data_IF_066570095673
#
_entry.id   IF_066570095673
#
_cell.length_a   1.000
_cell.length_b   1.000
_cell.length_c   1.000
_cell.angle_alpha   90.00
_cell.angle_beta   90.00
_cell.angle_gamma   90.00
#
_symmetry.space_group_name_H-M   'P 1'
#
loop_
_entity.id
_entity.type
_entity.pdbx_description
1 polymer ?
#
# COMPACT_ATOMS: atom_id res chain seq x y z
N UNK A 1 -30.71 -49.35 10.86
CA UNK A 1 -29.63 -48.97 11.94
C UNK A 1 -28.41 -48.45 10.57
N UNK A 2 -28.18 -47.18 11.02
CA UNK A 2 -27.42 -46.60 10.37
C UNK A 2 -25.63 -47.02 9.80
N UNK A 3 -25.02 -47.23 8.99
CA UNK A 3 -23.67 -47.42 8.78
C UNK A 3 -22.70 -46.19 7.83
N UNK A 4 -21.74 -45.41 7.98
CA UNK A 4 -21.17 -44.67 7.19
C UNK A 4 -20.08 -44.90 6.10
N UNK A 5 -20.30 -44.04 5.42
CA UNK A 5 -19.23 -44.45 4.22
C UNK A 5 -17.70 -43.85 3.92
N UNK A 6 -16.93 -43.55 4.86
CA UNK A 6 -15.89 -43.18 4.51
C UNK A 6 -14.79 -43.70 4.74
N UNK A 7 -14.63 -44.31 3.57
CA UNK A 7 -12.81 -45.11 3.53
C UNK A 7 -12.66 -44.93 2.12
N UNK A 8 -12.28 -44.02 1.67
CA UNK A 8 -11.47 -43.77 0.25
C UNK A 8 -10.35 -42.79 0.36
N UNK A 9 -9.09 -42.78 0.64
CA UNK A 9 -8.13 -42.79 0.01
C UNK A 9 -6.78 -43.24 0.49
N UNK A 10 -5.66 -43.92 -0.56
CA UNK A 10 -4.58 -44.43 -0.56
C UNK A 10 -3.65 -43.73 -0.69
N UNK A 11 -2.73 -43.28 0.41
CA UNK A 11 -1.69 -42.99 0.22
C UNK A 11 -0.46 -43.51 -0.10
N UNK A 12 0.63 -43.80 -1.11
CA UNK A 12 1.50 -44.46 -1.35
C UNK A 12 2.94 -43.53 -1.10
N UNK A 13 3.32 -44.38 -0.07
CA UNK A 13 4.78 -43.98 0.37
C UNK A 13 5.86 -43.61 -0.38
N UNK A 14 6.78 -42.89 -0.54
CA UNK A 14 8.18 -42.54 -1.06
C UNK A 14 8.87 -42.26 0.06
N UNK A 15 10.27 -43.18 -0.05
CA UNK A 15 11.16 -42.76 0.87
C UNK A 15 11.78 -41.85 0.20
N UNK A 16 12.49 -40.71 0.62
CA UNK A 16 13.59 -39.86 0.20
C UNK A 16 14.25 -39.49 1.39
N UNK A 17 15.76 -39.94 1.49
CA UNK A 17 16.79 -40.07 2.28
C UNK A 17 17.21 -38.61 2.49
N UNK A 18 17.48 -37.52 3.31
CA UNK A 18 18.19 -36.66 3.09
C UNK A 18 19.33 -36.69 4.48
N UNK A 19 20.40 -36.74 3.52
CA UNK A 19 22.24 -36.23 4.09
C UNK A 19 22.46 -35.18 5.03
N UNK A 20 22.78 -35.53 5.89
CA UNK A 20 23.41 -34.32 7.24
C UNK A 20 25.03 -33.73 6.68
N UNK A 21 25.62 -32.79 5.76
CA UNK A 21 26.36 -31.83 6.60
C UNK A 21 26.57 -31.16 7.84
N UNK A 22 27.45 -31.56 8.03
CA UNK A 22 28.21 -30.88 9.67
C UNK A 22 28.38 -29.67 9.51
N UNK A 23 27.92 -29.17 11.25
CA UNK A 23 28.00 -27.35 11.32
C UNK A 23 29.76 -27.74 12.45
N UNK A 24 30.62 -27.53 12.18
CA UNK A 24 31.53 -27.29 13.07
C UNK A 24 31.60 -25.97 14.36
N UNK A 25 31.31 -25.58 15.06
CA UNK A 25 31.56 -24.91 15.77
C UNK A 25 32.62 -24.49 16.61
N UNK A 26 33.66 -24.20 16.71
CA UNK A 26 34.75 -23.59 17.31
C UNK A 26 34.66 -22.27 17.88
N UNK A 27 34.80 -22.43 19.08
CA UNK A 27 34.52 -21.08 20.39
C UNK A 27 35.72 -20.72 20.50
N UNK A 28 36.31 -19.60 20.90
CA UNK A 28 37.11 -18.66 21.82
C UNK A 28 36.90 -17.98 22.11
N UNK A 29 36.99 -18.03 23.94
CA UNK A 29 36.35 -16.86 25.22
C UNK A 29 37.70 -15.81 24.52
N UNK A 30 37.43 -15.10 25.60
CA UNK A 30 38.05 -14.00 25.49
C UNK A 30 37.91 -13.52 27.12
N UNK A 31 38.11 -13.82 28.57
CA UNK A 31 38.66 -13.12 29.36
C UNK A 31 38.33 -11.86 29.99
N UNK A 32 37.48 -12.03 30.77
CA UNK A 32 36.54 -10.99 31.39
C UNK A 32 37.91 -10.37 32.89
N UNK A 33 38.44 -9.19 33.14
CA UNK A 33 39.37 -8.77 34.34
C UNK A 33 38.90 -7.56 34.97
N UNK A 34 38.30 -6.89 36.24
CA UNK A 34 37.89 -5.83 36.79
C UNK A 34 39.17 -5.33 37.39
N UNK A 35 39.07 -3.82 37.11
CA UNK A 35 39.77 -3.19 38.12
C UNK A 35 38.61 -1.31 37.98
N UNK A 36 38.77 -1.20 38.89
CA UNK A 36 38.17 0.24 39.21
C UNK A 36 39.25 1.02 39.30
N UNK A 37 39.28 2.36 38.81
CA UNK A 37 39.37 3.23 40.21
C UNK A 37 38.57 4.03 40.61
N UNK A 38 38.26 4.35 41.60
CA UNK A 38 37.92 5.62 42.96
C UNK A 38 37.50 6.65 42.34
N UNK A 39 36.43 7.06 43.02
CA UNK A 39 35.54 8.60 43.21
C UNK A 39 36.45 8.95 44.45
N UNK A 40 37.54 9.95 44.67
CA UNK A 40 37.71 10.48 45.84
C UNK A 40 36.77 11.72 45.81
N UNK A 41 36.13 12.02 46.65
CA UNK A 41 35.72 13.31 47.50
C UNK A 41 36.21 14.22 48.22
N UNK A 42 36.17 15.40 47.59
CA UNK A 42 37.27 16.65 48.40
C UNK A 42 35.66 17.79 48.25
N UNK A 43 34.99 18.28 49.50
CA UNK A 43 34.33 19.51 49.80
C UNK A 43 35.65 20.25 50.58
N UNK A 44 35.12 21.62 50.35
CA UNK A 44 35.17 22.93 50.10
C UNK A 44 36.01 23.79 50.01
N UNK A 45 36.59 24.17 49.63
CA UNK A 45 37.36 26.18 49.95
C UNK A 45 36.77 27.27 49.05
N UNK A 46 36.39 28.23 49.64
CA UNK A 46 35.54 29.62 48.81
C UNK A 46 36.80 29.99 48.36
N UNK A 47 36.71 30.33 47.22
CA UNK A 47 37.67 31.31 46.19
C UNK A 47 36.22 31.89 45.50
N UNK A 48 36.31 33.27 46.02
CA UNK A 48 35.62 34.48 45.22
C UNK A 48 36.00 35.09 44.29
N UNK A 49 34.88 35.06 42.71
CA UNK A 49 34.98 35.08 41.62
C UNK A 49 35.81 36.58 41.17
N UNK A 50 36.74 36.53 40.93
CA UNK A 50 37.39 37.89 39.73
C UNK A 50 36.61 38.33 38.58
N UNK A 51 35.74 38.82 38.48
CA UNK A 51 35.15 39.44 36.84
C UNK A 51 35.98 39.92 35.74
N UNK A 52 36.05 38.23 34.68
CA UNK A 52 36.75 38.92 33.56
C UNK A 52 35.53 38.89 32.61
N UNK A 53 35.62 40.00 31.88
CA UNK A 53 34.21 39.99 31.46
C UNK A 53 34.57 39.75 30.05
N UNK A 54 34.65 38.66 29.24
CA UNK A 54 34.38 38.43 28.11
C UNK A 54 33.73 38.82 26.81
N UNK A 55 33.70 39.24 25.81
CA UNK A 55 33.30 40.14 24.98
C UNK A 55 32.04 39.01 24.11
N UNK A 56 30.70 39.11 24.69
CA UNK A 56 29.58 38.99 24.13
C UNK A 56 29.52 38.59 22.92
N UNK A 57 29.92 37.21 22.25
CA UNK A 57 29.21 37.20 20.88
C UNK A 57 28.07 37.38 20.46
N UNK A 58 27.60 37.82 19.66
CA UNK A 58 26.55 38.54 19.45
C UNK A 58 26.24 37.52 18.53
N UNK A 59 24.38 36.57 19.43
CA UNK A 59 23.86 35.64 18.42
C UNK A 59 23.06 36.27 17.99
N UNK A 60 22.84 36.11 16.39
CA UNK A 60 21.84 36.26 15.45
C UNK A 60 20.64 35.85 16.05
N UNK A 61 20.15 36.91 16.36
CA UNK A 61 18.23 36.61 16.57
C UNK A 61 17.98 37.27 15.68
N UNK A 62 17.95 36.49 14.46
CA UNK A 62 17.04 36.00 13.64
C UNK A 62 16.95 34.84 13.23
N UNK A 63 16.12 34.06 13.96
CA UNK A 63 15.18 33.07 13.39
C UNK A 63 14.50 33.45 12.53
N UNK A 64 14.79 33.46 10.77
CA UNK A 64 13.85 33.37 10.03
C UNK A 64 12.80 32.46 10.29
N UNK A 65 11.19 32.95 9.90
CA UNK A 65 10.36 32.78 10.51
C UNK A 65 10.11 31.99 9.07
N UNK A 66 9.38 30.11 10.02
CA UNK A 66 9.58 29.19 8.85
C UNK A 66 8.20 29.83 7.77
N UNK A 67 8.98 29.76 6.84
CA UNK A 67 7.95 29.92 5.86
C UNK A 67 6.40 29.02 5.20
N UNK A 68 5.08 29.30 5.80
CA UNK A 68 4.35 28.60 6.00
C UNK A 68 4.42 27.86 4.71
N UNK A 69 4.80 26.50 4.98
CA UNK A 69 4.49 25.17 4.25
C UNK A 69 3.16 25.92 3.79
N UNK A 70 2.59 25.80 2.17
CA UNK A 70 1.50 25.69 1.57
C UNK A 70 0.76 24.37 2.08
N UNK A 71 -0.23 24.52 2.55
CA UNK A 71 -1.05 23.58 2.95
C UNK A 71 -1.01 22.55 1.23
N UNK A 72 -0.95 21.36 1.40
CA UNK A 72 -1.53 20.37 -0.15
C UNK A 72 -3.24 20.83 -0.05
N UNK A 73 -3.42 21.10 -1.77
CA UNK A 73 -4.76 21.54 -1.16
C UNK A 73 -5.85 20.23 -1.05
N UNK A 74 -6.35 20.47 0.12
CA UNK A 74 -7.38 18.98 0.57
C UNK A 74 -8.31 18.59 -0.61
N UNK A 75 -8.14 17.36 -0.53
CA UNK A 75 -9.46 16.22 -1.69
C UNK A 75 -10.55 16.76 -1.02
N UNK A 76 -11.34 16.64 -2.48
CA UNK A 76 -12.64 17.34 -2.37
C UNK A 76 -13.27 15.92 -1.95
N UNK A 77 -14.48 16.59 -1.27
CA UNK A 77 -15.41 15.59 -0.52
C UNK A 77 -15.28 14.43 -0.57
N UNK A 78 -15.70 14.38 -2.27
CA UNK A 78 -15.82 13.05 -2.58
C UNK A 78 -14.54 11.90 -3.00
N UNK A 79 -13.72 12.65 -3.25
CA UNK A 79 -12.35 11.66 -2.82
C UNK A 79 -11.89 11.16 -1.86
N UNK A 80 -12.26 12.27 -1.13
CA UNK A 80 -12.40 11.76 0.14
C UNK A 80 -12.68 10.41 1.11
N UNK A 81 -13.96 10.71 0.55
CA UNK A 81 -15.07 9.46 0.84
C UNK A 81 -14.21 8.30 0.32
N UNK A 82 -13.90 7.97 -0.87
CA UNK A 82 -13.27 7.44 -1.95
C UNK A 82 -11.73 6.55 -0.68
N UNK A 83 -11.39 7.35 -0.47
CA UNK A 83 -10.01 6.98 0.30
C UNK A 83 -10.69 6.67 1.62
N UNK A 84 -11.28 7.44 2.47
CA UNK A 84 -11.73 6.61 3.83
C UNK A 84 -12.40 5.07 3.85
N UNK A 85 -13.55 5.29 2.66
CA UNK A 85 -14.06 3.37 2.26
C UNK A 85 -12.09 2.63 1.85
N UNK A 86 -11.27 3.03 1.20
CA UNK A 86 -10.26 2.33 0.49
C UNK A 86 -9.18 2.01 2.05
N UNK A 87 -9.37 2.84 3.12
CA UNK A 87 -8.67 2.54 4.30
C UNK A 87 -9.29 1.72 5.09
N UNK A 88 -10.64 1.97 5.29
CA UNK A 88 -11.34 1.08 5.82
C UNK A 88 -11.40 -0.28 5.52
N UNK A 89 -11.13 -0.72 4.20
CA UNK A 89 -11.84 -1.92 3.41
C UNK A 89 -10.59 -3.07 3.28
N UNK A 90 -9.56 -2.54 3.15
CA UNK A 90 -8.19 -2.91 1.89
C UNK A 90 -8.11 -4.21 2.60
N UNK A 91 -8.08 -4.32 4.41
CA UNK A 91 -7.69 -5.55 4.57
C UNK A 91 -8.40 -6.74 4.79
N UNK A 92 -8.41 -8.02 4.60
CA UNK A 92 -8.93 -9.05 4.76
C UNK A 92 -9.93 -8.96 6.09
N UNK A 93 -9.51 -8.87 7.22
CA UNK A 93 -10.18 -8.56 8.11
C UNK A 93 -11.19 -8.05 8.25
N UNK A 94 -11.12 -6.88 7.35
CA UNK A 94 -12.68 -5.52 7.39
C UNK A 94 -13.00 -5.51 5.80
N UNK A 95 -12.76 -6.31 5.20
CA UNK A 95 -13.84 -6.24 3.74
C UNK A 95 -15.14 -6.30 4.02
N UNK A 96 -15.65 -5.57 3.56
CA UNK A 96 -16.90 -5.77 3.39
C UNK A 96 -17.78 -6.15 2.81
N UNK A 97 -17.15 -7.42 3.06
CA UNK A 97 -18.55 -8.93 2.46
C UNK A 97 -19.65 -8.79 2.61
N UNK A 98 -20.17 -8.36 3.32
CA UNK A 98 -21.99 -8.99 3.69
C UNK A 98 -22.60 -8.05 2.86
N UNK A 99 -21.78 -6.68 2.06
CA UNK A 99 -22.98 -6.19 1.19
C UNK A 99 -22.27 -6.59 -0.37
N UNK A 100 -20.57 -6.78 -0.38
CA UNK A 100 -20.38 -6.59 -1.44
C UNK A 100 -20.48 -8.49 -2.11
N UNK A 101 -20.00 -8.87 -1.39
CA UNK A 101 -19.10 -10.18 -0.82
C UNK A 101 -17.60 -9.87 -1.63
N UNK A 102 -16.81 -11.29 -2.11
CA UNK A 102 -15.67 -11.71 -2.28
C UNK A 102 -15.11 -12.29 -3.48
N UNK A 103 -14.62 -12.23 -4.36
CA UNK A 103 -14.06 -12.77 -5.75
C UNK A 103 -12.69 -13.44 -5.10
N UNK A 104 -12.48 -13.73 -3.89
CA UNK A 104 -10.83 -14.47 -3.65
C UNK A 104 -9.56 -13.40 -4.31
N UNK A 105 -8.87 -14.57 -5.46
CA UNK A 105 -8.14 -13.73 -5.87
C UNK A 105 -8.19 -13.16 -7.08
N UNK A 106 -9.58 -13.08 -7.34
CA UNK A 106 -9.94 -12.12 -8.66
C UNK A 106 -10.82 -10.64 -8.02
N UNK A 107 -10.49 -10.34 -6.79
CA UNK A 107 -11.27 -9.44 -6.02
C UNK A 107 -10.59 -7.87 -6.25
N UNK A 108 -9.65 -7.57 -7.26
CA UNK A 108 -9.30 -6.51 -7.48
C UNK A 108 -10.35 -5.05 -7.37
N UNK A 109 -10.95 -5.41 -9.08
CA UNK A 109 -11.92 -4.87 -9.65
C UNK A 109 -13.25 -4.75 -8.44
N UNK A 110 -13.54 -5.88 -7.85
CA UNK A 110 -14.67 -5.60 -6.78
C UNK A 110 -14.30 -4.47 -6.02
N UNK A 111 -13.26 -4.24 -5.23
CA UNK A 111 -12.74 -3.75 -4.24
C UNK A 111 -12.96 -1.97 -4.67
N UNK A 112 -11.75 -2.31 -6.29
CA UNK A 112 -11.94 -0.93 -7.03
C UNK A 112 -13.37 -0.04 -7.08
N UNK A 113 -14.39 -0.88 -7.43
CA UNK A 113 -15.65 -1.16 -7.81
C UNK A 113 -16.66 0.02 -6.62
N UNK A 114 -16.21 -1.11 -5.48
CA UNK A 114 -17.21 -0.56 -3.66
C UNK A 114 -16.46 1.16 -3.95
N UNK A 115 -14.57 1.57 -3.93
CA UNK A 115 -14.98 2.53 -3.69
C UNK A 115 -15.22 3.65 -4.23
N UNK A 116 -14.77 3.17 -5.91
CA UNK A 116 -16.35 4.16 -6.82
C UNK A 116 -17.60 4.35 -6.57
N UNK A 117 -18.41 3.49 -5.91
CA UNK A 117 -19.40 3.77 -5.00
C UNK A 117 -19.68 4.97 -3.89
N UNK A 118 -18.34 4.85 -2.89
CA UNK A 118 -18.13 5.52 -1.77
C UNK A 118 -17.45 7.41 -2.50
N UNK A 119 -17.07 7.01 -3.78
CA UNK A 119 -16.77 8.59 -4.45
C UNK A 119 -18.17 8.75 -4.93
N UNK A 120 -19.49 8.05 -4.93
CA UNK A 120 -20.44 8.70 -5.53
C UNK A 120 -20.75 8.55 -6.92
N UNK A 121 -20.37 7.48 -7.95
CA UNK A 121 -20.59 6.71 -8.70
C UNK A 121 -21.53 5.72 -8.51
N UNK A 122 -22.26 5.72 -9.81
CA UNK A 122 -23.96 5.31 -10.03
C UNK A 122 -23.48 4.08 -10.46
N UNK A 123 -24.25 3.11 -10.52
CA UNK A 123 -24.43 1.71 -10.76
C UNK A 123 -25.33 2.12 -12.20
N UNK A 124 -25.22 1.26 -13.58
CA UNK A 124 -25.95 1.25 -14.52
C UNK A 124 -26.38 -0.82 -14.74
N UNK A 125 -26.75 -0.74 -16.36
CA UNK A 125 -26.86 -1.60 -16.21
C UNK A 125 -25.92 -2.74 -16.58
N UNK A 126 -24.47 -2.04 -17.07
CA UNK A 126 -23.32 -2.65 -17.46
C UNK A 126 -22.01 -2.66 -16.01
N UNK A 127 -22.08 -1.66 -15.24
CA UNK A 127 -21.75 -1.93 -13.81
C UNK A 127 -22.33 -1.71 -12.91
N UNK A 128 -22.84 -2.82 -12.43
CA UNK A 128 -23.46 -2.89 -11.17
C UNK A 128 -23.40 -4.38 -10.42
N UNK A 129 -23.53 -4.27 -8.96
CA UNK A 129 -23.78 -5.14 -8.09
C UNK A 129 -25.20 -5.20 -7.59
N UNK A 130 -25.50 -6.43 -6.97
CA UNK A 130 -27.20 -6.56 -6.86
C UNK A 130 -27.03 -6.34 -4.86
N UNK A 131 -25.46 -6.49 -4.53
CA UNK A 131 -25.28 -5.68 -2.79
C UNK A 131 -25.88 -6.84 -2.32
N UNK A 132 -25.44 -7.97 -2.04
CA UNK A 132 -26.85 -9.05 -1.59
C UNK A 132 -25.48 -9.92 -0.77
N UNK A 133 -24.68 -9.41 -0.37
CA UNK A 133 -23.42 -10.32 -0.10
C UNK A 133 -22.38 -11.15 -1.14
N UNK A 134 -22.68 -11.65 -2.60
CA UNK A 134 -22.54 -12.93 -3.01
C UNK A 134 -22.47 -11.73 -4.31
N UNK A 135 -20.73 -11.76 -4.56
CA UNK A 135 -20.15 -11.27 -5.20
C UNK A 135 -20.34 -11.22 -6.89
N UNK A 136 -19.99 -12.69 -6.63
CA UNK A 136 -20.27 -13.71 -8.40
C UNK A 136 -21.49 -13.23 -9.06
N UNK A 137 -22.75 -12.45 -8.58
CA UNK A 137 -23.97 -12.17 -8.83
C UNK A 137 -24.06 -11.07 -9.54
N UNK A 138 -22.54 -10.11 -9.45
CA UNK A 138 -22.82 -8.29 -10.02
C UNK A 138 -22.38 -8.62 -11.44
N UNK A 139 -22.25 -7.61 -12.39
CA UNK A 139 -21.72 -7.68 -13.61
C UNK A 139 -20.90 -8.05 -14.07
N UNK A 140 -20.40 -8.25 -15.28
CA UNK A 140 -19.08 -8.66 -16.02
C UNK A 140 -18.17 -7.20 -15.54
N UNK A 141 -18.73 -6.22 -16.07
CA UNK A 141 -17.65 -5.01 -15.48
C UNK A 141 -17.40 -5.06 -14.25
N UNK A 142 -18.14 -5.36 -12.61
CA UNK A 142 -18.34 -5.63 -11.82
C UNK A 142 -17.17 -5.85 -11.30
N UNK A 143 -16.81 -7.38 -12.08
CA UNK A 143 -16.04 -8.54 -11.52
C UNK A 143 -14.79 -8.98 -12.23
N UNK A 144 -14.75 -8.20 -13.45
CA UNK A 144 -13.23 -8.25 -14.56
C UNK A 144 -12.92 -6.63 -15.02
N UNK A 145 -12.08 -6.89 -14.70
CA UNK A 145 -11.01 -5.54 -14.62
C UNK A 145 -10.66 -4.87 -16.24
N UNK A 146 -10.18 -6.26 -16.83
CA UNK A 146 -10.54 -5.82 -18.26
C UNK A 146 -11.68 -5.29 -18.79
N UNK A 147 -13.04 -5.86 -18.16
CA UNK A 147 -14.39 -5.17 -18.59
C UNK A 147 -14.53 -4.06 -18.32
N UNK A 148 -14.23 -3.52 -17.09
CA UNK A 148 -14.34 -2.25 -16.42
C UNK A 148 -13.90 -1.13 -17.41
N UNK A 149 -12.38 -1.46 -17.76
CA UNK A 149 -11.75 -0.56 -18.86
C UNK A 149 -12.31 -0.27 -19.43
N UNK A 150 -12.91 -1.51 -20.66
CA UNK A 150 -14.01 -1.29 -21.63
C UNK A 150 -15.01 -0.32 -21.40
N UNK A 151 -15.76 -0.75 -19.92
CA UNK A 151 -17.11 0.39 -19.40
C UNK A 151 -16.58 1.30 -19.59
N UNK A 152 -15.49 1.89 -18.52
CA UNK A 152 -14.85 2.96 -18.71
C UNK A 152 -15.32 3.74 -19.70
N UNK A 153 -14.19 3.36 -20.48
CA UNK A 153 -13.71 3.88 -21.86
C UNK A 153 -14.81 4.54 -22.65
N UNK A 154 -16.17 3.59 -22.97
CA UNK A 154 -17.54 3.88 -23.30
C UNK A 154 -17.91 5.08 -22.88
N UNK A 155 -18.40 5.27 -21.50
CA UNK A 155 -19.08 5.86 -20.85
C UNK A 155 -18.38 7.60 -20.74
N UNK A 156 -17.55 7.62 -21.26
CA UNK A 156 -16.19 9.15 -21.27
C UNK A 156 -16.54 9.64 -20.13
N UNK A 157 -16.59 9.10 -18.55
CA UNK A 157 -16.32 9.51 -17.33
C UNK A 157 -15.17 9.60 -16.50
N UNK A 158 -14.06 9.38 -17.51
CA UNK A 158 -12.46 9.37 -17.00
C UNK A 158 -12.01 9.76 -18.23
N UNK A 159 -10.98 10.49 -18.03
CA UNK A 159 -9.97 10.34 -18.88
C UNK A 159 -8.71 9.33 -18.91
N UNK A 160 -8.60 8.63 -19.83
CA UNK A 160 -7.03 7.79 -19.89
C UNK A 160 -5.93 8.30 -19.74
N UNK A 161 -5.14 7.68 -19.03
CA UNK A 161 -3.66 8.51 -19.20
C UNK A 161 -2.61 6.95 -19.41
N UNK A 162 -1.46 6.91 -19.68
CA UNK A 162 -0.77 6.28 -19.70
C UNK A 162 0.34 6.50 -18.71
N UNK A 163 1.52 5.57 -18.36
CA UNK A 163 2.05 5.77 -17.31
C UNK A 163 3.60 7.47 -18.12
N UNK A 164 3.25 7.18 -18.87
CA UNK A 164 4.31 8.39 -19.45
C UNK A 164 3.67 10.01 -18.39
N UNK A 165 2.40 9.79 -18.35
CA UNK A 165 1.04 11.02 -18.17
C UNK A 165 1.20 11.32 -16.28
N UNK A 166 2.48 10.33 -15.64
CA UNK A 166 2.13 10.68 -14.36
C UNK A 166 2.14 11.76 -13.66
N UNK A 167 2.39 13.17 -14.19
CA UNK A 167 2.42 14.36 -13.71
C UNK A 167 0.72 15.22 -13.88
N UNK A 168 -0.16 14.09 -14.69
CA UNK A 168 -1.55 14.58 -14.48
C UNK A 168 -2.27 13.48 -13.60
N UNK A 169 -1.74 12.31 -12.93
CA UNK A 169 -2.39 10.96 -11.90
C UNK A 169 -2.66 12.35 -10.52
N UNK A 170 -3.83 11.80 -10.03
CA UNK A 170 -4.55 12.19 -8.62
C UNK A 170 -5.08 11.41 -8.03
N UNK A 171 -4.83 11.05 -6.68
CA UNK A 171 -5.38 10.76 -5.63
C UNK A 171 -6.81 10.42 -6.28
N UNK A 172 -7.16 9.45 -5.74
CA UNK A 172 -8.64 8.77 -6.47
C UNK A 172 -8.72 8.54 -7.75
N UNK A 173 -8.22 8.56 -8.87
CA UNK A 173 -7.71 8.00 -9.77
C UNK A 173 -7.80 6.37 -9.61
N UNK A 174 -8.09 5.56 -10.84
CA UNK A 174 -7.87 4.53 -11.12
C UNK A 174 -6.88 3.65 -11.83
N UNK A 175 -6.09 2.73 -10.86
CA UNK A 175 -4.73 2.20 -11.72
C UNK A 175 -5.25 0.96 -12.37
N UNK A 176 -5.00 0.84 -13.07
CA UNK A 176 -4.67 -0.50 -14.10
C UNK A 176 -3.53 -0.68 -14.32
N UNK A 177 -3.59 -2.62 -14.36
CA UNK A 177 -2.40 -3.12 -14.71
C UNK A 177 -2.61 -3.73 -15.80
N UNK A 178 -1.52 -4.40 -17.14
CA UNK A 178 -1.24 -5.02 -17.82
C UNK A 178 -0.08 -5.70 -17.67
N UNK A 179 -0.16 -6.92 -16.70
CA UNK A 179 1.11 -7.05 -15.99
C UNK A 179 1.78 -8.20 -16.85
N UNK A 180 0.95 -8.39 -18.48
CA UNK A 180 2.28 -9.48 -19.00
C UNK A 180 1.86 -8.90 -20.61
N UNK A 181 1.36 -7.57 -20.71
CA UNK A 181 1.63 -6.88 -22.01
C UNK A 181 0.46 -6.89 -23.16
N UNK A 182 -0.45 -8.21 -22.64
CA UNK A 182 -1.79 -8.70 -23.64
C UNK A 182 -2.46 -7.93 -24.02
N UNK A 183 -2.83 -6.78 -23.60
CA UNK A 183 -3.34 -5.55 -23.96
C UNK A 183 -4.41 -5.52 -23.01
N UNK A 184 -4.60 -6.59 -22.45
CA UNK A 184 -6.04 -6.35 -21.39
C UNK A 184 -5.96 -5.76 -20.25
N UNK A 185 -6.78 -6.00 -19.49
CA UNK A 185 -6.14 -5.06 -17.77
C UNK A 185 -6.41 -6.42 -16.64
N UNK A 186 -4.99 -6.56 -16.37
CA UNK A 186 -5.18 -7.76 -15.31
C UNK A 186 -5.81 -7.59 -13.93
N UNK A 187 -5.35 -6.04 -13.08
CA UNK A 187 -5.60 -5.73 -12.45
C UNK A 187 -6.39 -4.72 -12.18
N UNK A 188 -6.88 -4.19 -11.21
CA UNK A 188 -7.46 -2.90 -10.92
C UNK A 188 -7.22 -2.25 -9.34
N UNK A 189 -6.76 -1.03 -9.26
CA UNK A 189 -6.67 -0.39 -7.72
C UNK A 189 -7.03 0.70 -7.69
N UNK A 190 -6.84 1.74 -7.02
CA UNK A 190 -7.02 3.13 -6.58
C UNK A 190 -5.59 4.05 -6.06
N UNK A 191 -5.70 4.68 -6.98
CA UNK A 191 -4.63 5.79 -6.19
C UNK A 191 -4.71 6.20 -4.94
N UNK A 192 -4.15 6.11 -4.03
CA UNK A 192 -3.84 6.72 -2.65
C UNK A 192 -3.12 7.63 -2.65
N UNK A 193 -1.98 7.67 -3.06
CA UNK A 193 -0.89 8.84 -2.63
C UNK A 193 -0.48 9.11 -4.33
N UNK A 194 0.02 10.01 -4.55
CA UNK A 194 1.09 10.97 -5.25
C UNK A 194 1.89 11.84 -5.11
N UNK A 195 3.15 11.47 -5.00
CA UNK A 195 4.43 12.18 -4.38
C UNK A 195 5.32 12.63 -5.31
N UNK A 196 5.76 13.76 -5.11
CA UNK A 196 7.04 14.19 -6.30
C UNK A 196 8.25 14.20 -5.27
N UNK A 197 8.75 13.11 -5.81
CA UNK A 197 10.39 12.51 -4.99
C UNK A 197 11.74 13.04 -6.43
N UNK A 198 11.74 14.33 -5.68
CA UNK A 198 12.98 14.99 -7.07
C UNK A 198 12.63 15.22 -8.26
N UNK A 199 12.88 15.13 -9.15
CA UNK A 199 12.55 14.99 -10.39
C UNK A 199 11.36 13.96 -10.75
N UNK A 200 11.25 12.75 -10.37
CA UNK A 200 10.22 11.81 -10.27
C UNK A 200 8.67 11.75 -9.42
N UNK A 201 8.01 11.17 -10.16
CA UNK A 201 6.61 10.87 -9.31
C UNK A 201 6.28 9.68 -9.04
N UNK A 202 6.37 9.34 -7.78
CA UNK A 202 5.66 8.16 -7.21
C UNK A 202 4.57 7.76 -6.78
N UNK A 203 4.00 6.53 -7.23
CA UNK A 203 2.29 6.43 -6.83
C UNK A 203 2.33 5.04 -6.21
N UNK A 204 1.29 5.84 -5.47
CA UNK A 204 1.09 4.37 -4.54
C UNK A 204 -0.42 4.14 -4.46
N UNK A 205 -1.03 2.65 -4.77
CA UNK A 205 -2.48 2.77 -4.75
C UNK A 205 -3.13 1.15 -3.49
N UNK A 206 -3.88 1.22 -3.19
CA UNK A 206 -4.89 0.37 -2.66
C UNK A 206 -5.60 -0.86 -3.31
N UNK A 207 -5.68 -1.73 -3.05
CA UNK A 207 -6.13 -3.08 -3.52
C UNK A 207 -6.29 -3.94 -2.99
N UNK A 208 -7.20 -4.95 -3.65
CA UNK A 208 -7.19 -6.28 -2.80
C UNK A 208 -6.79 -7.61 -3.88
N UNK A 209 -5.98 -8.86 -3.82
CA UNK A 209 -5.76 -9.83 -4.27
C UNK A 209 -4.14 -9.77 -3.91
N UNK A 210 -3.98 -8.49 -3.56
CA UNK A 210 -2.45 -7.95 -2.64
C UNK A 210 -3.10 -7.30 -1.83
N UNK A 211 -3.14 -7.37 -0.62
CA UNK A 211 -4.02 -6.20 -0.11
C UNK A 211 -2.99 -4.97 0.32
N UNK A 212 -3.60 -3.83 -0.13
CA UNK A 212 -2.60 -2.95 0.51
C UNK A 212 -3.27 -1.73 0.40
N UNK A 213 -2.81 -1.00 1.04
CA UNK A 213 -3.66 0.53 1.22
C UNK A 213 -2.32 1.73 0.44
N UNK A 214 -1.35 1.00 0.20
CA UNK A 214 0.08 2.07 -0.20
C UNK A 214 0.72 1.60 -0.92
N UNK A 215 0.70 0.65 -1.94
CA UNK A 215 1.29 -0.19 -2.56
C UNK A 215 1.99 0.54 -3.63
N UNK A 216 3.64 0.43 -3.77
CA UNK A 216 4.19 0.85 -4.86
C UNK A 216 3.37 0.62 -5.92
N UNK A 217 3.06 1.50 -7.53
CA UNK A 217 3.11 1.22 -8.70
C UNK A 217 4.23 0.63 -9.25
N UNK A 218 5.46 1.16 -8.54
CA UNK A 218 6.81 1.12 -9.53
C UNK A 218 7.26 -0.49 -8.92
N UNK A 219 7.14 -0.88 -7.92
CA UNK A 219 7.46 -1.58 -7.32
C UNK A 219 6.32 -3.25 -8.24
N UNK A 220 4.98 -2.61 -8.30
CA UNK A 220 4.53 -3.53 -9.01
C UNK A 220 4.64 -4.12 -10.54
N UNK A 221 5.02 -3.29 -11.04
CA UNK A 221 5.25 -3.17 -12.63
C UNK A 221 6.70 -3.70 -13.09
N UNK A 222 7.76 -3.20 -11.77
CA UNK A 222 9.61 -3.45 -12.23
C UNK A 222 9.84 -4.82 -11.01
N UNK A 223 9.27 -5.02 -10.05
CA UNK A 223 9.57 -6.10 -9.32
C UNK A 223 8.78 -7.09 -9.14
N UNK A 224 7.49 -6.91 -8.37
CA UNK A 224 6.18 -7.83 -8.56
C UNK A 224 5.90 -8.77 -9.99
N UNK A 225 5.91 -8.01 -11.15
CA UNK A 225 5.68 -7.93 -12.12
C UNK A 225 6.23 -7.40 -13.73
N UNK A 226 7.96 -8.21 -13.47
CA UNK A 226 8.72 -7.15 -14.29
C UNK A 226 7.97 -6.90 -15.95
N UNK A 227 8.57 -5.97 -16.26
CA UNK A 227 7.69 -5.54 -17.60
C UNK A 227 6.36 -5.03 -17.80
N UNK A 228 5.52 -5.32 -16.57
CA UNK A 228 4.32 -5.18 -16.65
C UNK A 228 4.02 -3.48 -17.13
N UNK A 229 2.49 -3.04 -17.46
CA UNK A 229 2.21 -1.53 -17.80
C UNK A 229 1.64 -0.89 -16.90
N UNK A 230 1.74 -0.01 -16.28
CA UNK A 230 0.24 0.60 -15.52
C UNK A 230 -0.35 1.35 -16.70
N UNK A 231 -1.72 2.10 -16.49
CA UNK A 231 -2.46 2.82 -17.06
C UNK A 231 -3.22 2.86 -16.00
N UNK A 232 -4.20 4.51 -16.61
CA UNK A 232 -4.97 5.23 -15.57
C UNK A 232 -6.06 5.93 -15.69
N UNK A 233 -7.28 5.73 -15.04
CA UNK A 233 -8.09 6.81 -15.20
C UNK A 233 -8.20 7.85 -14.42
N UNK A 234 -8.26 8.74 -15.15
CA UNK A 234 -8.02 10.46 -14.23
C UNK A 234 -9.53 10.62 -14.36
N UNK A 235 -10.03 10.43 -13.13
CA UNK A 235 -11.55 10.87 -12.58
C UNK A 235 -11.87 11.68 -11.98
N UNK A 236 -12.42 12.83 -12.40
CA UNK A 236 -12.99 14.09 -12.20
C UNK A 236 -13.42 14.82 -10.96
#
# INVERSE_FOLDING_TARGET
MQLTRWQRLGLTMAVGAVLAVGATALVVQALEGPADPTKTAQTPDAATPATTQEPVRATPTDTAAAAPVEAEPALSAPVAAQIDYLLAHWSLGNYNTAEWGVLGENDCVNFASQAMIARGWTMDSVWSSPKNGNAYDASAAWRSSTAFMNYIAQTGKATALTDQQRDQVKVGDIVQFDWDNSGDRDHTGIVTRVEKVGDTIEISFAGHTLDSDFRSVDTAITVDHPGGTAYYWSVP
#
